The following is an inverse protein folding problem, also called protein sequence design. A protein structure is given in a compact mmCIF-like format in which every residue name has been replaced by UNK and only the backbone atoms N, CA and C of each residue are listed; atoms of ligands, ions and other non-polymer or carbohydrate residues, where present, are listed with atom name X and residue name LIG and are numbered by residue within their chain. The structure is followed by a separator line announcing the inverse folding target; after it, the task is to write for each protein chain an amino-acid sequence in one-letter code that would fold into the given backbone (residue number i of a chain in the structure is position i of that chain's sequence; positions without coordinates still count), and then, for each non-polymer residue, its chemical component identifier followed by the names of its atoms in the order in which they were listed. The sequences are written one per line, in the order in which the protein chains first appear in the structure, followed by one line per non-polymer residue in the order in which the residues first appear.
data_IF_166474876453
#
_entry.id   IF_166474876453
#
_cell.length_a   1.000
_cell.length_b   1.000
_cell.length_c   1.000
_cell.angle_alpha   90.00
_cell.angle_beta   90.00
_cell.angle_gamma   90.00
#
_symmetry.space_group_name_H-M   'P 1'
#
loop_
_entity.id
_entity.type
_entity.pdbx_description
1 polymer ?
#
# COMPACT_ATOMS: atom_id res chain seq x y z
N UNK A 1 38.26 -7.76 19.01
CA UNK A 1 37.24 -6.82 19.64
C UNK A 1 36.96 -6.30 18.69
N UNK A 2 38.03 -4.79 18.65
CA UNK A 2 37.62 -3.74 18.05
C UNK A 2 37.34 -3.84 16.57
N UNK A 3 38.29 -4.46 15.82
CA UNK A 3 37.46 -4.76 14.29
C UNK A 3 36.11 -5.59 14.13
N UNK A 4 35.63 -6.03 15.18
CA UNK A 4 34.20 -6.98 14.88
C UNK A 4 33.49 -6.00 15.49
N UNK A 5 33.64 -5.08 16.72
CA UNK A 5 32.36 -3.85 16.74
C UNK A 5 32.23 -3.13 15.31
N UNK A 6 33.45 -2.83 14.21
CA UNK A 6 33.52 -1.81 13.81
C UNK A 6 32.84 -2.19 12.72
N UNK A 7 32.64 -3.51 12.55
CA UNK A 7 31.89 -4.44 11.23
C UNK A 7 30.38 -4.43 11.69
N UNK A 8 30.30 -5.02 12.52
CA UNK A 8 28.62 -4.91 13.28
C UNK A 8 28.02 -3.24 13.34
N UNK A 9 28.91 -2.28 13.43
CA UNK A 9 28.34 -1.20 12.97
C UNK A 9 28.32 -0.83 11.59
N UNK A 10 29.11 -1.22 10.75
CA UNK A 10 28.93 -1.19 9.38
C UNK A 10 27.74 -1.79 8.88
N UNK A 11 27.55 -3.09 9.39
CA UNK A 11 26.21 -3.80 9.16
C UNK A 11 24.91 -3.38 9.33
N UNK A 12 25.18 -2.15 10.68
CA UNK A 12 23.88 -1.89 11.30
C UNK A 12 23.57 -0.45 10.45
N UNK A 13 24.55 -0.15 10.31
CA UNK A 13 24.23 1.19 9.00
C UNK A 13 23.57 0.81 7.51
N UNK A 14 23.94 -0.08 6.99
CA UNK A 14 23.98 -0.93 5.88
C UNK A 14 22.31 -1.23 5.76
N UNK A 15 22.01 -1.63 7.15
CA UNK A 15 20.74 -2.33 7.18
C UNK A 15 19.71 -1.06 7.28
N UNK A 16 20.13 0.03 8.60
CA UNK A 16 19.51 1.65 8.46
C UNK A 16 19.44 1.71 7.26
N UNK A 17 20.39 1.95 6.19
CA UNK A 17 20.25 2.54 4.96
C UNK A 17 18.96 1.49 3.79
N UNK A 18 18.76 0.09 4.25
CA UNK A 18 17.59 -0.45 3.63
C UNK A 18 16.26 -0.36 3.97
N UNK A 19 15.93 0.05 5.77
CA UNK A 19 15.11 0.21 6.11
C UNK A 19 15.06 1.61 5.87
N UNK A 20 15.08 2.56 5.31
CA UNK A 20 15.45 3.94 4.49
C UNK A 20 14.56 4.01 3.39
N UNK A 21 15.12 2.99 2.49
CA UNK A 21 14.75 2.59 1.19
C UNK A 21 13.12 2.21 1.11
N UNK A 22 13.20 1.26 2.06
CA UNK A 22 11.93 0.75 2.49
C UNK A 22 10.64 1.22 2.51
N UNK A 23 11.00 1.99 3.36
CA UNK A 23 10.30 3.52 4.04
C UNK A 23 9.53 4.42 2.54
N UNK A 24 10.62 4.76 2.23
CA UNK A 24 10.27 5.40 0.43
C UNK A 24 9.57 4.76 -0.29
N UNK A 25 9.86 3.34 -0.54
CA UNK A 25 9.25 2.43 -1.56
C UNK A 25 7.65 2.49 -0.65
N UNK A 26 7.35 2.48 0.37
CA UNK A 26 6.31 2.34 1.22
C UNK A 26 5.53 3.69 0.70
N UNK A 27 6.23 4.79 0.94
CA UNK A 27 5.83 6.21 0.58
C UNK A 27 4.99 6.41 -0.99
N UNK A 28 5.82 5.93 -1.57
CA UNK A 28 5.59 6.15 -3.30
C UNK A 28 4.11 5.07 -3.78
N UNK A 29 4.23 4.05 -2.68
CA UNK A 29 3.46 2.76 -3.00
C UNK A 29 1.73 3.25 -2.55
N UNK A 30 2.14 3.77 -1.28
CA UNK A 30 0.87 4.76 -0.54
C UNK A 30 0.02 5.73 -1.36
N UNK A 31 1.04 6.40 -2.17
CA UNK A 31 0.55 7.52 -2.70
C UNK A 31 -0.19 6.71 -4.27
N UNK A 32 0.65 6.08 -4.97
CA UNK A 32 -0.09 5.47 -5.97
C UNK A 32 -1.35 4.71 -5.34
N UNK A 33 -1.36 4.01 -4.10
CA UNK A 33 -2.52 3.21 -3.77
C UNK A 33 -3.86 4.35 -3.39
N UNK A 34 -3.08 5.52 -2.85
CA UNK A 34 -4.10 7.11 -3.04
C UNK A 34 -5.33 7.35 -4.33
N UNK A 35 -3.91 6.97 -5.52
CA UNK A 35 -4.49 7.27 -6.74
C UNK A 35 -5.61 6.25 -7.20
N UNK A 36 -4.93 4.81 -6.94
CA UNK A 36 -5.98 3.85 -7.42
C UNK A 36 -7.48 3.61 -7.11
N UNK A 37 -7.25 4.21 -5.32
CA UNK A 37 -8.86 4.52 -4.68
C UNK A 37 -9.68 5.56 -5.45
N UNK A 38 -8.65 6.83 -5.42
CA UNK A 38 -9.87 7.55 -6.25
C UNK A 38 -9.94 7.27 -7.49
N UNK A 39 -9.53 6.14 -7.89
CA UNK A 39 -10.31 6.56 -9.45
C UNK A 39 -11.32 4.99 -8.97
N UNK A 40 -10.78 4.27 -8.60
CA UNK A 40 -12.02 3.29 -8.18
C UNK A 40 -13.10 3.84 -7.55
N UNK A 41 -13.48 5.16 -7.09
CA UNK A 41 -14.42 5.59 -6.14
C UNK A 41 -15.30 6.50 -7.46
N UNK A 42 -14.01 7.06 -8.79
CA UNK A 42 -14.66 7.84 -9.63
C UNK A 42 -15.68 7.00 -10.67
N UNK A 43 -15.20 5.96 -10.59
CA UNK A 43 -15.97 4.74 -11.56
C UNK A 43 -16.88 4.22 -11.19
N UNK A 44 -17.11 3.96 -10.01
CA UNK A 44 -18.14 3.65 -8.94
C UNK A 44 -19.02 4.60 -9.21
N UNK A 45 -19.22 5.99 -8.97
CA UNK A 45 -19.95 7.24 -9.37
C UNK A 45 -20.60 6.92 -10.57
N UNK A 46 -19.14 6.85 -11.68
CA UNK A 46 -20.06 7.12 -13.26
C UNK A 46 -20.36 5.60 -13.30
N UNK A 47 -20.52 4.72 -12.93
CA UNK A 47 -21.36 3.71 -13.14
C UNK A 47 -22.55 3.82 -12.15
N UNK A 48 -23.02 4.20 -11.13
CA UNK A 48 -24.30 4.91 -10.64
C UNK A 48 -24.79 6.15 -11.46
N UNK A 49 -24.21 7.20 -11.73
CA UNK A 49 -24.31 7.91 -13.13
C UNK A 49 -25.61 7.28 -14.12
N UNK A 50 -24.35 6.33 -14.56
CA UNK A 50 -25.12 5.83 -15.91
C UNK A 50 -26.42 5.09 -15.81
N UNK A 51 -26.49 4.17 -14.56
CA UNK A 51 -27.97 3.50 -14.15
C UNK A 51 -28.91 4.03 -14.05
N UNK A 52 -28.72 4.99 -12.83
CA UNK A 52 -29.69 6.21 -12.61
C UNK A 52 -29.96 6.82 -14.09
N UNK A 53 -29.15 7.21 -15.45
CA UNK A 53 -29.47 7.75 -16.55
C UNK A 53 -30.36 6.90 -17.41
N UNK A 54 -30.14 5.47 -17.41
CA UNK A 54 -30.68 4.37 -17.88
C UNK A 54 -32.53 4.17 -17.37
N UNK A 55 -32.37 3.84 -15.97
CA UNK A 55 -33.33 4.12 -15.09
C UNK A 55 -34.67 5.13 -15.18
N UNK A 56 -33.94 6.35 -15.31
CA UNK A 56 -35.17 7.35 -15.60
C UNK A 56 -35.44 7.85 -17.37
N UNK A 57 -34.89 7.32 -18.08
CA UNK A 57 -35.20 6.92 -19.60
C UNK A 57 -36.04 5.67 -19.75
N UNK A 58 -35.96 4.71 -19.00
CA UNK A 58 -36.66 3.23 -19.18
C UNK A 58 -38.61 3.62 -18.51
N UNK A 59 -38.23 4.71 -17.72
CA UNK A 59 -39.52 5.27 -16.85
C UNK A 59 -40.25 5.76 -17.78
N UNK A 60 -39.63 6.80 -18.64
CA UNK A 60 -40.15 7.83 -19.57
C UNK A 60 -40.28 7.17 -20.75
N UNK A 61 -40.09 5.86 -21.12
CA UNK A 61 -40.37 5.19 -22.18
C UNK A 61 -41.59 4.21 -21.97
N UNK A 62 -41.61 4.19 -20.88
CA UNK A 62 -42.72 3.45 -20.07
C UNK A 62 -43.98 4.11 -20.15
N UNK A 63 -44.17 5.43 -19.68
CA UNK A 63 -44.91 6.36 -19.56
C UNK A 63 -45.41 7.23 -21.17
N UNK A 64 -44.35 7.02 -22.23
CA UNK A 64 -44.48 7.23 -23.49
C UNK A 64 -45.54 6.05 -23.96
N UNK A 65 -45.32 5.21 -23.39
CA UNK A 65 -45.98 3.60 -24.14
C UNK A 65 -47.19 3.42 -23.30
N UNK A 66 -47.97 4.06 -22.24
CA UNK A 66 -48.93 3.93 -21.78
C UNK A 66 -50.06 4.16 -22.09
N UNK A 67 -51.36 3.48 -21.81
CA UNK A 67 -53.14 3.41 -22.28
C UNK A 67 -53.17 4.99 -22.56
N UNK A 68 -53.53 6.20 -23.35
CA UNK A 68 -54.15 7.32 -23.11
C UNK A 68 -52.17 8.03 -23.05
N UNK A 69 -50.98 7.73 -23.55
CA UNK A 69 -49.96 8.77 -23.94
C UNK A 69 -50.12 9.22 -25.86
N UNK A 70 -49.35 10.09 -25.65
CA UNK A 70 -48.87 10.16 -27.14
C UNK A 70 -47.84 9.57 -27.88
N UNK A 71 -47.81 8.45 -28.37
CA UNK A 71 -47.02 8.04 -28.93
C UNK A 71 -46.25 9.02 -30.20
N UNK A 72 -45.37 9.54 -30.57
CA UNK A 72 -44.65 10.16 -31.25
C UNK A 72 -43.42 9.20 -31.90
N UNK A 73 -43.58 8.18 -32.75
CA UNK A 73 -42.64 7.10 -32.84
C UNK A 73 -41.00 7.60 -33.07
N UNK A 74 -40.72 9.08 -33.31
CA UNK A 74 -39.40 9.25 -32.97
C UNK A 74 -38.90 9.36 -31.61
N UNK A 75 -39.61 9.57 -31.23
CA UNK A 75 -39.89 10.09 -29.19
C UNK A 75 -39.21 8.69 -28.69
N UNK A 76 -40.13 7.75 -29.30
CA UNK A 76 -39.77 6.33 -28.86
C UNK A 76 -38.45 5.89 -29.08
N UNK A 77 -38.48 5.91 -30.37
CA UNK A 77 -36.65 5.54 -30.85
C UNK A 77 -35.63 6.61 -30.22
N UNK A 78 -35.77 7.68 -30.22
CA UNK A 78 -34.86 8.37 -29.79
C UNK A 78 -34.39 7.79 -28.10
N UNK A 79 -35.13 7.52 -27.18
CA UNK A 79 -35.17 7.39 -25.94
C UNK A 79 -34.48 5.63 -25.70
N UNK A 80 -35.29 4.48 -26.98
CA UNK A 80 -34.21 3.55 -26.88
C UNK A 80 -33.01 3.58 -27.21
N UNK A 81 -32.61 4.46 -27.91
CA UNK A 81 -31.24 4.59 -28.49
C UNK A 81 -30.24 5.30 -27.88
N UNK A 82 -30.96 6.03 -26.68
CA UNK A 82 -30.46 6.58 -25.83
C UNK A 82 -30.23 5.69 -24.47
N UNK A 83 -31.28 5.07 -24.23
CA UNK A 83 -30.44 3.65 -23.31
C UNK A 83 -29.24 2.63 -24.05
N UNK A 84 -29.63 2.85 -25.13
CA UNK A 84 -28.89 1.44 -26.04
C UNK A 84 -27.34 2.25 -25.52
N UNK A 85 -27.44 3.42 -25.91
CA UNK A 85 -25.83 3.76 -25.80
C UNK A 85 -25.50 4.17 -24.65
N UNK A 86 -26.30 4.27 -23.53
CA UNK A 86 -25.85 4.08 -22.03
C UNK A 86 -25.78 2.91 -21.24
N UNK A 87 -26.35 1.46 -22.01
CA UNK A 87 -26.21 0.56 -21.31
C UNK A 87 -24.61 -0.31 -22.35
N UNK A 88 -24.70 0.61 -23.21
CA UNK A 88 -23.15 0.26 -23.95
C UNK A 88 -21.86 1.03 -22.83
N UNK A 89 -22.03 1.96 -22.55
CA UNK A 89 -21.05 3.09 -22.07
C UNK A 89 -20.77 2.50 -20.60
N UNK A 90 -22.36 1.94 -20.29
CA UNK A 90 -22.01 0.65 -18.18
C UNK A 90 -21.18 -0.24 -18.41
N UNK A 91 -20.88 -0.92 -19.69
CA UNK A 91 -20.39 -1.94 -19.83
C UNK A 91 -19.31 -1.50 -19.64
N UNK A 92 -18.74 -0.60 -20.59
CA UNK A 92 -17.21 -0.29 -20.93
C UNK A 92 -16.85 0.10 -19.20
N UNK A 93 -17.72 1.18 -18.60
CA UNK A 93 -17.14 1.30 -17.45
C UNK A 93 -16.98 0.33 -16.42
N UNK A 94 -17.92 -0.50 -16.34
CA UNK A 94 -17.85 -1.54 -15.66
C UNK A 94 -16.80 -2.52 -15.80
N UNK A 95 -15.69 -2.69 -16.82
CA UNK A 95 -14.67 -3.02 -17.40
C UNK A 95 -13.48 -2.63 -16.68
N UNK A 96 -13.79 -1.37 -17.14
CA UNK A 96 -12.57 -0.37 -16.40
C UNK A 96 -12.37 -0.36 -14.88
N UNK A 97 -14.02 -0.37 -14.14
CA UNK A 97 -13.53 -0.61 -12.78
C UNK A 97 -13.14 -1.81 -11.88
N UNK A 98 -13.24 -2.99 -13.33
CA UNK A 98 -12.50 -3.81 -12.39
C UNK A 98 -11.25 -4.05 -12.56
N UNK A 99 -10.69 -3.72 -13.58
CA UNK A 99 -9.21 -3.50 -13.77
C UNK A 99 -8.59 -2.44 -12.92
N UNK A 100 -9.40 -1.55 -12.48
CA UNK A 100 -8.95 -0.18 -11.71
C UNK A 100 -8.67 -1.05 -9.93
N UNK A 101 -10.09 -1.51 -9.95
CA UNK A 101 -10.11 -3.11 -8.20
C UNK A 101 -9.22 -3.88 -8.60
N UNK A 102 -8.40 -4.32 -9.41
CA UNK A 102 -7.88 -5.26 -9.60
C UNK A 102 -6.46 -4.92 -9.36
N UNK A 103 -5.85 -3.80 -9.79
CA UNK A 103 -4.56 -2.71 -9.60
C UNK A 103 -4.44 -2.06 -8.03
N UNK A 104 -6.25 -1.90 -7.56
CA UNK A 104 -5.83 -1.74 -6.12
C UNK A 104 -5.60 -2.91 -5.21
N UNK A 105 -5.68 -3.91 -5.38
CA UNK A 105 -5.96 -5.13 -4.80
C UNK A 105 -4.33 -5.54 -4.51
N UNK A 106 -3.66 -5.09 -6.10
CA UNK A 106 -1.93 -5.70 -6.23
C UNK A 106 -1.66 -4.46 -5.40
N UNK A 107 -1.54 -3.34 -5.65
CA UNK A 107 -0.92 -2.23 -4.43
C UNK A 107 -1.04 -2.29 -3.25
N UNK A 108 -2.21 -3.09 -2.91
CA UNK A 108 -2.43 -2.96 -1.71
C UNK A 108 -1.52 -4.52 -1.25
N UNK A 109 -1.71 -5.58 -1.51
CA UNK A 109 -0.68 -6.82 -1.86
C UNK A 109 1.00 -6.36 -1.14
N UNK A 110 1.45 -5.26 -2.38
CA UNK A 110 2.65 -5.30 -2.64
C UNK A 110 2.73 -4.73 -1.63
N UNK A 111 1.88 -3.06 -0.90
CA UNK A 111 2.37 -2.53 1.04
C UNK A 111 2.76 -3.18 1.52
N UNK A 112 1.44 -4.24 1.57
CA UNK A 112 1.29 -5.19 2.85
C UNK A 112 2.93 -6.32 2.98
N UNK A 113 3.37 -6.60 1.59
CA UNK A 113 4.81 -7.16 1.41
C UNK A 113 5.89 -6.06 2.13
N UNK A 114 5.93 -4.89 1.36
CA UNK A 114 6.93 -3.82 2.12
C UNK A 114 6.70 -3.94 3.34
N UNK A 115 5.04 -3.49 4.13
CA UNK A 115 5.51 -2.92 5.50
C UNK A 115 6.14 -4.39 6.15
N UNK A 116 5.94 -5.61 5.92
CA UNK A 116 6.60 -6.79 6.81
C UNK A 116 7.97 -6.60 6.59
N UNK A 117 8.58 -6.22 5.65
CA UNK A 117 10.01 -6.47 4.76
C UNK A 117 10.62 -4.96 6.17
N UNK A 118 10.02 -4.05 5.92
CA UNK A 118 9.65 -2.84 7.15
C UNK A 118 10.52 -3.75 8.57
N UNK A 119 9.24 -4.21 8.72
CA UNK A 119 9.19 -4.28 10.29
C UNK A 119 10.46 -5.76 10.43
N UNK A 120 10.67 -6.81 9.74
CA UNK A 120 12.01 -7.53 9.47
C UNK A 120 13.08 -6.72 9.87
N UNK A 121 13.11 -5.44 8.86
CA UNK A 121 14.39 -4.69 8.98
C UNK A 121 14.90 -4.24 10.48
N UNK A 122 13.57 -3.59 10.76
CA UNK A 122 13.71 -2.79 12.33
C UNK A 122 14.29 -3.83 13.23
N UNK A 123 12.80 -5.01 13.28
CA UNK A 123 13.80 -5.92 14.38
C UNK A 123 14.79 -6.82 14.69
N UNK A 124 15.87 -6.97 13.01
CA UNK A 124 16.53 -6.95 12.83
C UNK A 124 17.98 -6.18 12.99
N UNK A 125 17.68 -4.38 13.01
CA UNK A 125 18.11 -3.48 13.40
C UNK A 125 18.26 -3.85 14.86
N UNK A 126 17.73 -3.52 15.37
CA UNK A 126 17.08 -4.07 16.86
C UNK A 126 17.75 -5.54 17.46
N UNK A 127 17.93 -6.34 16.92
CA UNK A 127 18.74 -7.65 17.48
C UNK A 127 20.13 -6.99 17.06
N UNK A 128 20.93 -6.34 16.19
CA UNK A 128 22.25 -6.29 16.21
C UNK A 128 22.93 -5.05 16.80
N UNK A 129 21.88 -3.79 17.46
CA UNK A 129 22.41 -3.38 18.11
C UNK A 129 22.85 -3.48 19.75
N UNK A 130 21.65 -4.79 19.77
CA UNK A 130 21.51 -5.39 21.17
C UNK A 130 23.08 -6.21 21.54
N UNK A 131 23.49 -6.99 20.27
CA UNK A 131 24.26 -8.06 20.21
C UNK A 131 25.77 -7.09 20.35
N UNK A 132 25.68 -6.12 19.95
CA UNK A 132 26.71 -4.98 19.62
C UNK A 132 26.97 -4.59 20.71
N UNK A 133 25.69 -4.27 22.32
CA UNK A 133 25.81 -3.58 23.10
C UNK A 133 26.62 -4.98 24.06
N UNK A 134 25.99 -6.10 23.70
CA UNK A 134 26.55 -7.26 24.81
C UNK A 134 28.47 -7.57 24.35
N UNK A 135 28.17 -7.48 23.44
CA UNK A 135 29.82 -7.76 23.04
C UNK A 135 31.02 -6.75 23.66
N UNK A 136 30.47 -5.27 23.68
CA UNK A 136 31.23 -4.04 24.47
C UNK A 136 30.85 -4.11 26.10
N UNK A 137 29.65 -4.88 26.56
CA UNK A 137 29.98 -5.22 27.76
C UNK A 137 30.98 -6.06 28.16
N UNK A 138 31.30 -7.32 27.52
CA UNK A 138 31.89 -8.30 27.52
C UNK A 138 33.35 -7.43 27.58
N UNK A 139 33.93 -6.73 26.61
CA UNK A 139 35.06 -6.41 26.46
C UNK A 139 35.55 -5.40 28.04
N UNK A 140 34.21 -4.55 28.11
CA UNK A 140 34.89 -3.87 29.81
C UNK A 140 34.69 -5.18 30.52
N UNK A 141 34.08 -5.96 30.74
CA UNK A 141 34.51 -7.04 31.88
C UNK A 141 35.92 -7.34 31.73
N UNK A 142 36.31 -7.80 30.61
CA UNK A 142 37.60 -8.48 30.73
C UNK A 142 38.91 -7.60 30.78
N UNK A 143 38.17 -5.98 30.74
CA UNK A 143 39.96 -4.97 30.81
C UNK A 143 39.51 -5.41 32.47
N UNK A 144 38.85 -4.92 33.20
CA UNK A 144 38.48 -4.87 34.68
C UNK A 144 39.17 -6.10 35.03
N UNK A 145 38.75 -7.13 34.34
CA UNK A 145 39.38 -8.37 35.19
C UNK A 145 40.96 -8.55 35.15
N UNK A 146 41.50 -8.23 33.86
CA UNK A 146 42.87 -7.79 33.46
C UNK A 146 43.44 -6.83 34.44
N UNK A 147 42.90 -5.78 34.69
CA UNK A 147 43.52 -5.14 35.83
C UNK A 147 43.68 -5.03 36.97
N UNK A 148 42.29 -5.85 37.29
CA UNK A 148 42.24 -6.79 38.78
C UNK A 148 43.82 -7.78 39.06
N UNK A 149 43.62 -8.77 37.99
CA UNK A 149 44.48 -9.36 37.76
C UNK A 149 46.17 -8.66 37.61
N UNK A 150 45.97 -7.78 37.14
CA UNK A 150 47.48 -7.23 37.37
C UNK A 150 48.05 -6.40 38.42
N UNK A 151 46.98 -6.23 39.42
CA UNK A 151 46.98 -5.52 40.83
C UNK A 151 47.18 -6.39 41.82
N UNK A 152 46.89 -8.06 41.33
CA UNK A 152 46.90 -8.48 42.34
C UNK A 152 48.33 -9.08 42.06
N UNK A 153 48.78 -9.76 40.88
CA UNK A 153 50.09 -9.60 41.01
C UNK A 153 51.35 -9.06 41.25
N UNK A 154 51.23 -7.75 41.23
CA UNK A 154 51.94 -6.40 41.84
C UNK A 154 51.67 -6.76 43.40
N UNK A 155 50.84 -7.42 44.10
CA UNK A 155 51.40 -7.15 45.56
C UNK A 155 50.16 -5.83 46.06
N UNK A 156 49.58 -4.88 44.95
CA UNK A 156 49.14 -3.98 45.62
C UNK A 156 47.23 -4.48 45.57
N UNK A 157 47.28 -4.86 46.96
CA UNK A 157 45.94 -4.77 47.75
C UNK A 157 45.25 -3.37 47.96
#
# INVERSE_FOLDING_TARGET
MKDTVKDEKRKIRALRFLHQENEQRIGNKNRELISASDMVNTLIERCNQIALLIENSQKRLAETLAPGGIIAPNSVMQIHHFITEQSTQESYVKEELKDARNRYDELHSELTSLNVERRLLREKIEQKEQETIQMLNSVEYSEVEDLFLARMARGES
#
